data_IF_075048976716
#
_entry.id   IF_075048976716
#
_cell.length_a   1.000
_cell.length_b   1.000
_cell.length_c   1.000
_cell.angle_alpha   90.00
_cell.angle_beta   90.00
_cell.angle_gamma   90.00
#
_symmetry.space_group_name_H-M   'P 1'
#
loop_
_entity.id
_entity.type
_entity.pdbx_description
1 polymer ?
#
# COMPACT_ATOMS: atom_id res chain seq x y z
N UNK A 1 -4.73 -14.06 22.12
CA UNK A 1 -3.26 -13.68 21.68
C UNK A 1 -3.71 -13.91 19.95
N UNK A 2 -4.12 -14.52 19.66
CA UNK A 2 -4.78 -14.30 18.15
C UNK A 2 -5.59 -13.50 17.21
N UNK A 3 -6.38 -12.98 18.00
CA UNK A 3 -7.36 -11.88 17.50
C UNK A 3 -6.45 -10.34 17.32
N UNK A 4 -5.49 -10.62 18.04
CA UNK A 4 -4.57 -9.14 18.57
C UNK A 4 -3.40 -9.24 17.57
N UNK A 5 -2.78 -10.42 17.05
CA UNK A 5 -1.61 -10.65 15.97
C UNK A 5 -2.06 -9.86 14.74
N UNK A 6 -3.91 -10.78 14.55
CA UNK A 6 -4.41 -11.12 13.26
C UNK A 6 -4.86 -8.88 13.36
N UNK A 7 -4.84 -8.04 13.99
CA UNK A 7 -5.39 -6.76 13.96
C UNK A 7 -4.30 -5.75 13.68
N UNK A 8 -3.12 -6.67 14.27
CA UNK A 8 -1.47 -6.00 14.03
C UNK A 8 -1.43 -6.27 12.14
N UNK A 9 -1.21 -7.34 12.53
CA UNK A 9 -0.91 -7.75 10.76
C UNK A 9 -1.99 -6.88 10.12
N UNK A 10 -3.12 -7.06 10.06
CA UNK A 10 -3.91 -6.43 8.94
C UNK A 10 -3.83 -4.77 9.09
N UNK A 11 -3.55 -4.04 10.48
CA UNK A 11 -3.08 -2.69 10.46
C UNK A 11 -2.01 -2.53 9.30
N UNK A 12 -1.01 -3.60 9.71
CA UNK A 12 0.44 -3.39 9.17
C UNK A 12 0.04 -3.42 7.82
N UNK A 13 -0.75 -4.04 6.81
CA UNK A 13 -1.50 -4.08 5.83
C UNK A 13 -1.65 -3.03 5.00
N UNK A 14 -2.32 -2.10 5.95
CA UNK A 14 -3.10 -1.28 5.19
C UNK A 14 -2.44 0.23 5.24
N UNK A 15 -1.29 -0.11 5.73
CA UNK A 15 -0.34 1.11 5.62
C UNK A 15 -0.27 1.89 4.58
N UNK A 16 -0.02 0.92 3.02
CA UNK A 16 -0.21 1.25 1.56
C UNK A 16 -0.93 1.83 1.47
N UNK A 17 -2.64 1.17 1.47
CA UNK A 17 -3.83 1.68 1.58
C UNK A 17 -4.21 3.32 1.80
N UNK A 18 -3.97 3.09 3.12
CA UNK A 18 -4.11 4.27 3.74
C UNK A 18 -3.50 5.48 3.02
N UNK A 19 -2.23 5.13 3.02
CA UNK A 19 -1.68 6.29 2.16
C UNK A 19 -1.63 6.50 0.42
N UNK A 20 -2.23 6.42 0.29
CA UNK A 20 -2.96 6.39 -1.24
C UNK A 20 -4.10 6.88 -1.13
N UNK A 21 -5.40 6.36 -0.40
CA UNK A 21 -6.40 6.69 -0.38
C UNK A 21 -7.16 8.03 0.23
N UNK A 22 -6.04 8.26 1.40
CA UNK A 22 -6.30 9.28 2.27
C UNK A 22 -5.85 10.34 1.84
N UNK A 23 -4.78 10.43 0.41
CA UNK A 23 -4.11 11.57 -0.66
C UNK A 23 -4.60 11.95 -1.28
N UNK A 24 -6.08 11.33 -2.25
CA UNK A 24 -6.78 11.87 -3.31
C UNK A 24 -7.70 12.97 -3.16
N UNK A 25 -8.25 13.11 -2.01
CA UNK A 25 -8.91 14.00 -1.81
C UNK A 25 -8.27 15.43 -1.55
N UNK A 26 -7.01 15.47 -1.69
CA UNK A 26 -5.30 16.82 -1.24
C UNK A 26 -5.19 17.10 -2.34
N UNK A 27 -5.68 16.08 -3.84
CA UNK A 27 -4.73 15.86 -4.96
C UNK A 27 -4.33 17.72 -5.61
N UNK A 28 -6.13 17.85 -5.68
CA UNK A 28 -6.21 19.47 -6.06
C UNK A 28 -5.43 20.71 -5.26
N UNK A 29 -5.61 20.57 -4.16
CA UNK A 29 -5.17 21.84 -2.92
C UNK A 29 -3.71 21.51 -3.48
N UNK A 30 -2.97 20.91 -3.22
CA UNK A 30 -1.76 20.50 -3.44
C UNK A 30 -0.76 21.29 -5.08
N UNK A 31 -1.65 20.97 -5.78
CA UNK A 31 -1.42 21.69 -7.29
C UNK A 31 -2.03 23.26 -7.06
N UNK A 32 -2.19 23.68 -6.50
CA UNK A 32 -2.33 25.12 -6.01
C UNK A 32 -1.76 25.41 -5.31
N UNK A 33 -1.98 24.95 -4.52
CA UNK A 33 -0.39 25.64 -3.37
C UNK A 33 1.28 25.63 -4.20
N UNK A 34 1.54 24.25 -4.85
CA UNK A 34 2.97 24.46 -5.43
C UNK A 34 2.91 24.97 -6.79
N UNK A 35 2.10 25.46 -7.36
CA UNK A 35 1.62 26.07 -8.53
C UNK A 35 2.17 25.55 -10.23
N UNK A 36 1.55 23.83 -9.46
CA UNK A 36 1.89 22.89 -10.40
C UNK A 36 0.79 21.92 -11.29
N UNK A 37 0.55 21.53 -12.19
CA UNK A 37 -0.75 20.66 -13.27
C UNK A 37 -0.51 19.55 -12.66
N UNK A 38 -2.04 19.28 -12.69
CA UNK A 38 -2.75 17.86 -12.52
C UNK A 38 -1.87 16.49 -12.97
N UNK A 39 -1.17 17.02 -14.01
CA UNK A 39 0.10 15.68 -14.32
C UNK A 39 0.74 15.79 -13.75
N UNK A 40 1.37 16.43 -12.96
CA UNK A 40 2.39 16.70 -11.67
C UNK A 40 1.88 16.31 -10.38
N UNK A 41 1.33 17.08 -9.89
CA UNK A 41 0.68 16.27 -9.02
C UNK A 41 0.37 14.61 -8.98
N UNK A 42 -0.38 14.26 -9.97
CA UNK A 42 -0.75 12.92 -10.08
C UNK A 42 1.09 11.91 -10.05
N UNK A 43 2.23 12.54 -10.50
CA UNK A 43 3.32 11.97 -10.37
C UNK A 43 3.86 11.72 -8.81
N UNK A 44 3.42 12.47 -7.60
CA UNK A 44 3.51 12.20 -6.54
C UNK A 44 2.73 10.12 -6.26
N UNK A 45 1.95 10.17 -7.07
CA UNK A 45 0.92 8.70 -6.91
C UNK A 45 1.72 7.72 -7.57
N UNK A 46 2.17 7.79 -9.08
CA UNK A 46 3.08 7.34 -9.33
C UNK A 46 4.68 6.69 -9.15
N UNK A 47 5.25 7.84 -8.63
CA UNK A 47 6.88 7.60 -7.47
C UNK A 47 6.26 6.88 -6.45
N UNK A 48 5.33 6.80 -5.58
CA UNK A 48 5.19 6.24 -4.56
C UNK A 48 4.37 4.85 -4.94
N UNK A 49 4.01 4.46 -6.08
CA UNK A 49 3.44 3.00 -6.18
C UNK A 49 4.74 2.27 -6.80
N UNK A 50 5.14 3.24 -7.92
CA UNK A 50 6.56 2.36 -8.09
C UNK A 50 7.70 2.17 -7.26
N UNK A 51 7.84 3.12 -6.30
CA UNK A 51 8.96 2.71 -5.15
C UNK A 51 8.08 1.42 -4.10
N UNK A 52 7.07 1.37 -4.01
CA UNK A 52 6.05 0.28 -3.53
C UNK A 52 6.26 -0.70 -3.80
N UNK A 53 5.83 -1.13 -5.28
CA UNK A 53 5.67 -2.11 -6.19
C UNK A 53 7.14 -2.61 -5.79
N UNK A 54 8.12 -1.71 -6.77
CA UNK A 54 9.69 -2.16 -6.57
C UNK A 54 10.22 -2.75 -4.94
N UNK A 55 9.69 -2.25 -3.66
CA UNK A 55 10.42 -2.77 -2.53
C UNK A 55 9.40 -3.53 -1.94
N UNK A 56 8.57 -4.26 -2.41
CA UNK A 56 7.82 -4.89 -2.06
C UNK A 56 8.36 -6.56 -2.57
N UNK A 57 9.43 -6.49 -3.53
CA UNK A 57 10.02 -7.34 -3.85
C UNK A 57 11.21 -7.79 -2.92
N UNK A 58 11.49 -6.92 -2.68
CA UNK A 58 12.89 -6.94 -1.50
C UNK A 58 12.61 -7.53 0.06
N UNK A 59 11.19 -6.83 0.38
CA UNK A 59 10.74 -7.33 1.66
C UNK A 59 10.95 -8.79 2.33
N UNK A 60 10.52 -9.62 1.14
CA UNK A 60 10.62 -10.89 1.80
C UNK A 60 11.89 -11.62 2.42
N UNK A 61 13.18 -11.14 0.59
CA UNK A 61 14.04 -11.86 1.37
C UNK A 61 15.11 -10.99 2.51
N UNK A 62 14.97 -9.56 2.34
CA UNK A 62 15.12 -8.82 3.73
C UNK A 62 15.10 -9.09 5.05
N UNK A 63 13.30 -9.45 5.20
CA UNK A 63 13.15 -10.30 6.25
C UNK A 63 13.15 -11.45 6.83
N UNK A 64 13.52 -12.18 5.78
CA UNK A 64 14.57 -13.66 6.23
C UNK A 64 15.97 -13.61 6.45
N UNK A 65 16.47 -12.31 6.10
CA UNK A 65 17.45 -12.10 6.05
C UNK A 65 18.13 -11.65 7.70
N UNK A 66 17.25 -10.79 7.94
CA UNK A 66 17.73 -9.61 9.05
C UNK A 66 16.88 -9.86 9.87
N UNK A 67 15.71 -10.62 9.92
CA UNK A 67 14.92 -11.18 11.12
C UNK A 67 13.28 -10.38 10.63
N UNK A 68 11.72 -10.79 11.06
CA UNK A 68 10.57 -9.70 10.37
C UNK A 68 10.44 -8.68 11.03
N UNK A 69 10.98 -8.68 12.49
CA UNK A 69 10.48 -7.52 13.31
C UNK A 69 10.98 -6.18 13.17
N UNK A 70 12.91 -6.66 13.10
CA UNK A 70 13.48 -5.32 12.90
C UNK A 70 13.25 -4.45 11.40
N UNK A 71 13.01 -5.30 10.24
CA UNK A 71 12.61 -5.21 8.81
C UNK A 71 11.12 -4.30 9.16
N UNK A 72 10.25 -5.03 9.97
CA UNK A 72 9.17 -4.05 9.52
C UNK A 72 9.61 -2.74 10.57
N UNK A 73 10.03 -2.88 11.63
CA UNK A 73 10.25 -1.15 12.77
C UNK A 73 10.87 -0.91 12.08
N UNK A 74 12.05 -0.67 11.24
CA UNK A 74 12.98 -0.23 10.44
C UNK A 74 12.31 0.79 9.31
N UNK A 75 10.97 -0.24 8.53
CA UNK A 75 10.37 0.28 7.41
C UNK A 75 9.30 1.23 8.06
N UNK A 76 8.58 1.08 8.90
CA UNK A 76 7.60 1.98 9.96
C UNK A 76 8.38 2.89 10.08
N UNK A 77 9.86 3.02 10.96
CA UNK A 77 10.68 4.53 11.41
C UNK A 77 10.73 5.41 9.91
N UNK A 78 10.90 5.08 9.05
CA UNK A 78 11.41 5.68 7.72
C UNK A 78 9.70 6.08 7.15
N UNK A 79 8.67 5.45 7.06
CA UNK A 79 7.56 5.73 7.00
C UNK A 79 7.13 7.05 7.38
N UNK A 80 7.29 6.57 8.83
CA UNK A 80 6.96 7.95 9.64
C UNK A 80 7.56 9.49 9.51
N UNK A 81 9.12 8.95 9.26
CA UNK A 81 9.97 10.04 8.84
C UNK A 81 9.74 10.60 7.55
N UNK A 82 9.13 10.12 6.36
CA UNK A 82 8.82 10.66 5.02
C UNK A 82 7.66 10.67 5.49
N UNK A 83 6.58 10.38 6.30
CA UNK A 83 5.32 11.57 6.46
C UNK A 83 5.26 12.75 7.01
N UNK A 84 6.42 12.77 7.85
CA UNK A 84 6.71 14.35 8.79
C UNK A 84 7.24 14.95 7.66
N UNK A 85 8.23 14.55 7.03
CA UNK A 85 9.09 15.10 5.56
C UNK A 85 8.12 15.55 4.50
N UNK A 86 7.10 15.02 4.41
CA UNK A 86 5.78 15.41 3.48
C UNK A 86 5.22 16.78 4.13
N UNK A 87 5.10 16.54 5.20
CA UNK A 87 4.02 17.63 6.35
C UNK A 87 5.04 18.58 6.05
N UNK A 88 6.41 18.90 5.94
CA UNK A 88 7.23 20.01 6.23
C UNK A 88 7.65 20.64 4.43
N UNK A 89 6.85 20.18 3.70
CA UNK A 89 7.65 20.19 2.67
C UNK A 89 7.18 21.34 2.08
N UNK A 90 8.77 22.09 1.62
CA UNK A 90 8.46 23.61 1.55
C UNK A 90 8.09 23.99 -0.57
N UNK A 91 8.37 22.69 -1.04
CA UNK A 91 8.58 22.26 -2.37
C UNK A 91 8.03 20.99 -3.28
N UNK A 92 7.30 21.26 -4.12
CA UNK A 92 6.46 19.89 -4.97
C UNK A 92 7.82 19.01 -5.33
N UNK A 93 9.24 19.24 -5.56
CA UNK A 93 10.40 18.13 -5.90
C UNK A 93 10.30 17.76 -4.24
N UNK A 94 10.60 17.91 -3.04
CA UNK A 94 10.35 17.85 -1.82
C UNK A 94 9.72 16.77 -1.40
N UNK A 95 7.89 16.94 -1.75
CA UNK A 95 7.40 16.03 -1.77
C UNK A 95 7.38 14.73 -2.20
N UNK A 96 7.62 15.04 -3.44
CA UNK A 96 7.98 13.72 -4.61
C UNK A 96 8.91 12.93 -3.74
N UNK A 97 10.50 13.24 -3.12
CA UNK A 97 11.14 12.86 -2.33
C UNK A 97 10.66 12.07 -1.51
N UNK A 98 9.87 12.48 -0.02
CA UNK A 98 9.33 12.05 0.50
C UNK A 98 8.00 11.20 0.36
N UNK A 99 7.55 11.16 -0.81
CA UNK A 99 6.72 10.01 -1.39
C UNK A 99 6.92 9.07 -1.97
N UNK A 100 7.89 9.31 -2.86
CA UNK A 100 8.91 7.88 -2.81
C UNK A 100 9.62 7.09 -1.66
N UNK A 101 10.24 7.52 -0.63
CA UNK A 101 10.39 7.30 1.22
C UNK A 101 9.07 6.62 1.19
N UNK A 102 7.93 6.91 1.57
CA UNK A 102 7.11 6.81 1.97
C UNK A 102 6.36 5.51 1.57
N UNK A 103 6.92 5.42 0.19
CA UNK A 103 6.50 4.15 -0.93
C UNK A 103 7.23 2.94 -1.04
N UNK A 104 8.35 3.40 -0.82
CA UNK A 104 9.85 2.60 -0.30
C UNK A 104 9.60 1.67 0.68
N UNK A 105 8.67 2.51 1.96
CA UNK A 105 8.71 1.42 3.35
C UNK A 105 7.50 1.04 3.36
N UNK A 106 6.16 1.55 2.84
CA UNK A 106 4.70 1.13 3.10
C UNK A 106 4.41 -0.41 2.76
N UNK A 107 5.20 -0.93 2.06
CA UNK A 107 5.23 -2.63 1.05
C UNK A 107 5.33 -3.25 2.50
N UNK A 108 6.44 -3.06 3.41
CA UNK A 108 6.83 -3.82 4.51
C UNK A 108 5.99 -4.76 5.19
N UNK A 109 4.88 -3.99 5.75
CA UNK A 109 3.91 -4.16 6.27
C UNK A 109 2.86 -5.48 5.92
N UNK A 110 2.64 -5.52 4.85
CA UNK A 110 1.50 -6.57 3.57
C UNK A 110 2.96 -7.90 3.85
N UNK A 111 3.78 -7.80 2.97
CA UNK A 111 4.36 -8.80 2.37
C UNK A 111 5.06 -9.14 4.21
N UNK A 112 5.78 -8.85 4.51
CA UNK A 112 6.17 -9.40 5.91
C UNK A 112 4.94 -10.13 6.55
N UNK A 113 3.91 -8.97 6.70
CA UNK A 113 3.05 -9.83 7.65
C UNK A 113 2.03 -11.10 7.15
N UNK A 114 2.36 -11.67 5.90
CA UNK A 114 2.10 -12.30 5.22
C UNK A 114 2.74 -13.74 5.59
N UNK A 115 3.90 -13.29 5.35
CA UNK A 115 5.23 -14.56 5.83
C UNK A 115 4.66 -14.90 7.70
N UNK A 116 5.01 -13.73 8.11
CA UNK A 116 4.63 -14.38 10.01
C UNK A 116 3.20 -15.21 10.07
N UNK A 117 2.28 -14.92 9.10
CA UNK A 117 1.10 -16.08 9.09
C UNK A 117 1.59 -17.18 8.67
N UNK A 118 2.14 -17.59 7.86
CA UNK A 118 2.75 -18.58 7.18
C UNK A 118 3.59 -19.15 8.20
N UNK A 119 4.50 -18.45 8.59
CA UNK A 119 5.54 -19.19 9.96
C UNK A 119 4.51 -19.91 11.20
N UNK A 120 3.28 -19.24 11.37
CA UNK A 120 2.95 -19.07 12.72
C UNK A 120 1.80 -20.20 12.45
N UNK A 121 1.51 -20.46 11.58
CA UNK A 121 -0.18 -21.11 11.42
C UNK A 121 -0.18 -22.34 10.12
N UNK A 122 -0.79 -23.11 10.47
CA UNK A 122 -0.85 -24.22 9.16
C UNK A 122 -2.36 -24.64 9.17
N UNK A 123 -2.74 -25.02 7.61
CA UNK A 123 -4.19 -24.85 7.24
C UNK A 123 -5.09 -24.05 7.27
N UNK A 124 -6.35 -24.43 7.74
CA UNK A 124 -7.06 -23.36 8.14
C UNK A 124 -7.27 -22.18 8.98
N UNK A 125 -6.64 -22.24 9.58
CA UNK A 125 -6.34 -21.38 11.11
C UNK A 125 -5.48 -19.85 9.90
N UNK A 126 -4.09 -20.61 9.18
CA UNK A 126 -3.82 -19.63 8.11
C UNK A 126 -4.67 -19.00 7.01
N UNK A 127 -5.61 -19.71 6.76
CA UNK A 127 -6.07 -19.17 5.54
C UNK A 127 -7.71 -18.37 6.57
N UNK A 128 -8.15 -18.83 7.46
CA UNK A 128 -8.96 -17.37 7.89
C UNK A 128 -8.23 -16.42 8.63
N UNK A 129 -6.68 -16.52 8.84
CA UNK A 129 -5.71 -15.37 9.35
C UNK A 129 -5.92 -14.32 8.20
N UNK A 130 -5.37 -15.26 7.26
CA UNK A 130 -5.75 -14.01 6.00
C UNK A 130 -6.93 -13.68 5.46
N UNK A 131 -7.88 -14.52 5.59
CA UNK A 131 -9.35 -14.06 5.17
C UNK A 131 -9.58 -12.47 6.35
N UNK A 132 -9.23 -12.60 7.46
CA UNK A 132 -9.21 -11.43 8.62
C UNK A 132 -8.44 -10.27 7.72
N UNK A 133 -7.23 -10.42 7.35
CA UNK A 133 -6.52 -9.47 6.84
C UNK A 133 -6.88 -9.06 5.64
N UNK A 134 -7.23 -9.76 4.38
CA UNK A 134 -8.15 -9.47 3.67
C UNK A 134 -9.43 -8.60 3.69
N UNK A 135 -10.19 -8.93 4.60
CA UNK A 135 -11.63 -7.91 5.20
C UNK A 135 -11.30 -6.74 5.71
N UNK A 136 -10.31 -6.11 6.23
CA UNK A 136 -9.37 -5.14 6.96
C UNK A 136 -8.85 -4.40 5.64
N UNK A 137 -8.53 -5.01 4.83
CA UNK A 137 -8.08 -4.39 3.94
C UNK A 137 -8.85 -3.80 2.91
N UNK A 138 -9.86 -4.82 2.33
CA UNK A 138 -10.94 -4.24 1.83
C UNK A 138 -11.57 -3.15 2.52
N UNK A 139 -12.06 -3.18 3.62
CA UNK A 139 -12.86 -1.52 4.16
C UNK A 139 -11.60 -0.55 4.18
N UNK A 140 -10.48 -0.33 3.81
CA UNK A 140 -9.93 0.23 3.81
C UNK A 140 -10.36 1.35 2.47
N UNK A 141 -10.38 0.79 1.39
CA UNK A 141 -10.91 1.94 -0.02
C UNK A 141 -11.81 2.70 0.15
N UNK A 142 -12.89 2.15 0.93
CA UNK A 142 -14.06 2.94 1.45
C UNK A 142 -14.08 3.89 2.67
N UNK A 143 -13.41 3.53 3.59
CA UNK A 143 -12.80 4.56 5.00
C UNK A 143 -11.92 5.74 4.47
N UNK A 144 -11.03 5.26 4.09
CA UNK A 144 -9.66 6.56 3.75
C UNK A 144 -10.17 7.34 2.85
N UNK A 145 -10.68 7.64 2.08
CA UNK A 145 -10.74 8.87 1.26
C UNK A 145 -12.00 9.44 1.54
N UNK A 146 -12.85 9.10 2.44
CA UNK A 146 -13.53 9.37 3.48
C UNK A 146 -13.25 10.45 4.55
N UNK A 147 -11.78 9.70 5.51
CA UNK A 147 -11.19 10.70 6.13
C UNK A 147 -10.21 11.32 5.64
N UNK A 148 -9.58 11.17 4.32
CA UNK A 148 -8.77 11.63 4.07
C UNK A 148 -9.40 13.12 3.53
N UNK A 149 -10.55 13.58 3.16
CA UNK A 149 -11.73 14.67 2.75
C UNK A 149 -12.03 15.28 4.01
N UNK A 150 -12.76 14.55 4.76
CA UNK A 150 -12.66 15.43 5.92
C UNK A 150 -11.57 15.87 6.58
N UNK A 151 -10.38 15.38 6.86
CA UNK A 151 -8.56 16.27 7.51
C UNK A 151 -8.45 17.07 6.15
N UNK A 152 -9.01 16.88 5.46
CA UNK A 152 -8.29 17.93 4.18
C UNK A 152 -9.43 19.36 4.36
N UNK A 153 -10.41 19.19 4.21
CA UNK A 153 -11.65 20.09 4.55
C UNK A 153 -11.17 20.82 6.16
N UNK A 154 -10.99 20.02 7.21
CA UNK A 154 -10.81 20.53 8.35
C UNK A 154 -9.44 21.45 8.63
N UNK A 155 -8.51 21.06 7.72
CA UNK A 155 -7.15 21.34 8.51
C UNK A 155 -6.36 21.45 7.52
N UNK A 156 -6.58 21.11 6.24
CA UNK A 156 -5.79 21.39 4.91
C UNK A 156 -4.96 20.20 4.96
N UNK A 157 -4.48 19.89 3.15
CA UNK A 157 -3.63 18.08 2.90
C UNK A 157 -2.63 18.06 3.87
N UNK A 158 -1.86 19.16 4.33
CA UNK A 158 -0.94 18.53 5.26
C UNK A 158 -1.54 17.45 6.52
N UNK A 159 -2.66 17.72 6.90
CA UNK A 159 -2.74 16.94 7.78
C UNK A 159 -3.67 15.42 7.53
N UNK A 160 -3.40 15.11 6.40
CA UNK A 160 -3.91 13.92 6.03
C UNK A 160 -1.81 13.24 6.25
N UNK A 161 -0.71 13.81 6.07
CA UNK A 161 0.63 13.48 6.13
C UNK A 161 0.63 13.24 7.46
N UNK A 162 -0.24 14.48 8.93
CA UNK A 162 0.38 14.12 9.83
C UNK A 162 -0.70 13.01 9.96
N UNK A 163 -1.90 12.84 9.85
CA UNK A 163 -2.26 11.42 10.46
C UNK A 163 -1.43 10.49 9.95
N UNK A 164 -1.29 9.90 8.92
CA UNK A 164 -0.04 9.17 8.47
C UNK A 164 1.15 8.83 9.21
N UNK A 165 1.77 9.75 9.51
CA UNK A 165 2.79 9.86 10.37
C UNK A 165 2.26 9.48 11.91
N UNK A 166 1.03 9.77 12.29
CA UNK A 166 0.68 9.65 14.05
C UNK A 166 0.03 8.04 13.98
N UNK A 167 -0.37 7.66 13.05
CA UNK A 167 -0.33 6.01 12.26
C UNK A 167 0.38 5.40 12.65
N UNK A 168 1.75 5.82 11.75
CA UNK A 168 3.19 4.77 11.59
C UNK A 168 3.61 4.91 13.15
N UNK A 169 3.88 5.91 13.77
CA UNK A 169 4.22 6.06 14.99
C UNK A 169 3.76 5.15 15.89
N UNK A 170 2.19 5.35 16.08
CA UNK A 170 1.16 4.28 16.48
C UNK A 170 1.73 2.52 16.26
N UNK A 171 1.80 2.33 15.03
CA UNK A 171 2.38 0.90 14.67
C UNK A 171 3.92 1.02 14.87
N UNK A 172 4.60 1.62 15.21
CA UNK A 172 6.08 1.58 15.81
C UNK A 172 5.95 1.25 17.29
N UNK A 173 5.35 1.77 18.16
CA UNK A 173 4.70 1.78 19.41
C UNK A 173 4.14 0.15 19.74
N UNK A 174 3.05 -0.40 19.05
CA UNK A 174 2.29 -1.31 18.80
C UNK A 174 3.27 -2.50 18.46
N UNK A 175 4.33 -2.30 17.42
CA UNK A 175 5.12 -3.62 16.98
C UNK A 175 6.08 -3.88 18.10
N UNK A 176 6.59 -2.52 18.61
CA UNK A 176 8.16 -2.33 19.71
C UNK A 176 7.35 -3.23 20.33
N UNK A 177 6.08 -3.04 21.22
CA UNK A 177 5.66 -3.71 22.22
C UNK A 177 5.05 -5.33 22.30
N UNK A 178 4.36 -5.24 21.55
CA UNK A 178 3.26 -6.51 21.11
C UNK A 178 3.60 -7.53 20.13
N UNK A 179 4.60 -6.96 18.93
CA UNK A 179 5.03 -8.14 17.90
C UNK A 179 6.63 -9.01 18.14
N UNK A 180 6.05 -10.06 18.94
CA UNK A 180 7.50 -10.85 18.75
C UNK A 180 8.43 -11.05 17.77
N UNK A 181 9.51 -10.95 17.90
CA UNK A 181 10.33 -12.10 17.22
C UNK A 181 9.76 -13.56 16.25
N UNK A 182 9.27 -13.78 14.84
CA UNK A 182 8.74 -15.02 14.35
C UNK A 182 9.75 -16.24 13.63
N UNK A 183 10.62 -14.97 13.36
CA UNK A 183 12.07 -15.90 12.60
C UNK A 183 13.22 -16.17 13.47
N UNK A 184 13.48 -17.24 14.00
CA UNK A 184 14.87 -17.31 14.95
C UNK A 184 15.92 -16.76 14.51
N UNK A 185 17.44 -17.07 14.75
CA UNK A 185 18.47 -16.44 14.43
C UNK A 185 18.76 -17.35 13.24
N UNK A 186 18.77 -18.99 14.17
CA UNK A 186 19.07 -19.99 13.33
C UNK A 186 18.99 -20.17 12.12
N UNK A 187 17.34 -19.55 11.72
CA UNK A 187 16.69 -20.02 10.19
C UNK A 187 16.99 -18.92 9.20
N UNK A 188 17.46 -17.51 10.12
CA UNK A 188 18.03 -16.67 9.00
C UNK A 188 19.24 -17.19 7.99
N UNK A 189 18.83 -16.34 6.23
CA UNK A 189 19.01 -16.88 5.57
C UNK A 189 20.23 -15.87 5.64
N UNK A 190 21.79 -15.95 5.06
CA UNK A 190 22.73 -15.30 4.71
C UNK A 190 22.33 -14.11 3.65
N UNK A 191 22.61 -13.10 4.01
CA UNK A 191 22.05 -11.94 2.72
C UNK A 191 22.94 -11.94 1.81
N UNK A 192 23.20 -12.70 0.79
CA UNK A 192 23.83 -13.05 -1.01
C UNK A 192 22.65 -12.29 -2.14
N UNK A 193 23.70 -10.81 -2.14
CA UNK A 193 22.48 -9.93 -3.54
C UNK A 193 22.39 -10.96 -4.60
N UNK A 194 24.02 -11.78 -4.84
CA UNK A 194 23.72 -12.96 -5.70
C UNK A 194 22.94 -13.52 -6.20
N UNK A 195 22.94 -14.55 -4.75
CA UNK A 195 21.89 -15.21 -5.06
C UNK A 195 20.43 -14.92 -4.99
N UNK A 196 20.15 -13.46 -4.52
CA UNK A 196 18.78 -13.25 -4.56
C UNK A 196 18.55 -12.97 -6.07
N UNK A 197 19.25 -12.19 -6.93
CA UNK A 197 19.42 -11.89 -8.43
C UNK A 197 18.93 -12.94 -8.92
N UNK A 198 20.25 -14.43 -8.81
CA UNK A 198 19.86 -15.58 -9.39
C UNK A 198 18.68 -16.04 -8.67
N UNK A 199 18.07 -16.35 -8.20
CA UNK A 199 16.37 -16.90 -7.82
C UNK A 199 15.63 -15.95 -8.38
N UNK A 200 15.52 -14.75 -8.33
CA UNK A 200 14.40 -13.84 -9.44
C UNK A 200 14.71 -14.23 -10.69
N UNK A 201 16.10 -14.24 -11.06
CA UNK A 201 16.21 -14.46 -12.56
C UNK A 201 16.05 -15.59 -13.11
N UNK A 202 15.85 -16.75 -12.37
CA UNK A 202 15.15 -18.05 -12.30
C UNK A 202 13.64 -18.49 -11.92
N UNK A 203 13.05 -17.29 -11.72
CA UNK A 203 11.64 -17.57 -11.69
C UNK A 203 11.15 -16.61 -12.65
N UNK A 204 11.82 -15.58 -13.01
CA UNK A 204 11.71 -14.47 -14.54
C UNK A 204 11.86 -15.63 -15.35
N UNK A 205 12.44 -16.91 -15.41
CA UNK A 205 12.94 -17.45 -16.66
C UNK A 205 11.43 -18.50 -16.42
N UNK A 206 10.88 -18.77 -15.47
CA UNK A 206 9.48 -19.62 -15.70
C UNK A 206 8.59 -18.99 -16.26
N UNK A 207 7.90 -19.64 -17.69
CA UNK A 207 7.16 -19.33 -18.33
C UNK A 207 5.92 -18.70 -17.83
N UNK A 208 5.49 -19.91 -17.49
CA UNK A 208 4.27 -20.39 -16.69
C UNK A 208 3.98 -19.45 -15.24
N UNK A 209 5.12 -19.00 -14.11
CA UNK A 209 5.20 -17.70 -13.71
C UNK A 209 5.01 -16.48 -14.48
N UNK A 210 6.01 -16.30 -15.50
CA UNK A 210 5.58 -14.78 -16.22
C UNK A 210 4.38 -14.69 -16.63
N UNK A 211 3.80 -15.73 -17.53
CA UNK A 211 2.16 -15.76 -18.16
C UNK A 211 1.08 -15.26 -16.71
N UNK A 212 0.84 -16.33 -15.72
CA UNK A 212 0.64 -15.81 -14.72
C UNK A 212 0.31 -14.71 -13.77
N UNK A 213 1.61 -13.76 -13.50
CA UNK A 213 1.69 -12.66 -12.93
C UNK A 213 1.73 -11.53 -13.85
N UNK A 214 1.59 -11.60 -15.59
CA UNK A 214 1.18 -10.89 -16.43
C UNK A 214 -0.49 -10.87 -16.80
N UNK A 215 -1.52 -12.43 -16.62
CA UNK A 215 -2.71 -11.92 -16.54
C UNK A 215 -2.93 -11.56 -15.15
N UNK A 216 -2.17 -11.65 -13.98
CA UNK A 216 -2.87 -11.00 -12.63
C UNK A 216 -2.62 -9.26 -13.03
N UNK A 217 -1.72 -9.18 -13.39
CA UNK A 217 -0.96 -7.55 -13.49
C UNK A 217 -1.97 -6.82 -14.35
N UNK A 218 -2.34 -7.64 -15.66
CA UNK A 218 -3.04 -7.16 -16.99
C UNK A 218 -4.63 -6.88 -16.89
N UNK A 219 -5.00 -7.33 -15.78
CA UNK A 219 -6.50 -7.98 -15.41
C UNK A 219 -6.48 -6.83 -14.08
N UNK A 220 -5.59 -6.30 -13.79
CA UNK A 220 -5.70 -5.16 -12.50
C UNK A 220 -5.37 -4.09 -13.10
N UNK A 221 -4.44 -3.96 -14.02
CA UNK A 221 -4.17 -3.08 -14.74
C UNK A 221 -5.36 -2.53 -15.96
N UNK A 222 -5.97 -2.91 -16.56
CA UNK A 222 -7.24 -2.92 -17.15
C UNK A 222 -8.23 -2.26 -16.29
N UNK A 223 -8.33 -3.38 -14.82
CA UNK A 223 -9.27 -2.16 -13.79
C UNK A 223 -9.13 -0.82 -13.74
N UNK A 224 -7.77 -0.77 -13.45
CA UNK A 224 -7.64 0.25 -13.28
C UNK A 224 -7.63 1.56 -13.84
N UNK A 225 -7.38 0.88 -15.53
CA UNK A 225 -7.15 2.03 -16.54
C UNK A 225 -9.08 2.47 -16.60
N UNK A 226 -9.79 1.27 -16.10
CA UNK A 226 -11.42 1.66 -16.49
C UNK A 226 -11.88 2.31 -15.53
N UNK A 227 -10.98 2.48 -14.28
CA UNK A 227 -11.62 3.26 -13.36
C UNK A 227 -11.13 4.45 -13.43
N UNK A 228 -10.15 4.77 -13.42
CA UNK A 228 -9.30 5.83 -14.19
C UNK A 228 -9.83 6.98 -15.48
N UNK A 229 -10.30 6.24 -16.17
CA UNK A 229 -11.36 7.00 -17.19
C UNK A 229 -12.32 6.55 -17.67
N UNK A 230 -13.38 6.00 -16.53
CA UNK A 230 -14.81 5.94 -16.69
C UNK A 230 -15.71 6.93 -16.08
N UNK A 231 -14.94 8.27 -15.57
CA UNK A 231 -15.65 9.23 -15.57
C UNK A 231 -15.52 10.26 -16.32
N UNK A 232 -14.19 10.28 -17.41
CA UNK A 232 -14.39 11.06 -18.48
C UNK A 232 -15.20 10.43 -19.46
N UNK A 233 -15.11 9.31 -19.61
CA UNK A 233 -15.85 8.23 -20.89
C UNK A 233 -17.17 8.52 -20.49
N UNK A 234 -17.79 8.27 -19.37
CA UNK A 234 -19.25 8.54 -19.24
C UNK A 234 -19.42 9.90 -19.22
N UNK A 235 -19.00 10.74 -18.74
CA UNK A 235 -19.48 12.41 -18.52
C UNK A 235 -19.02 13.31 -19.97
N UNK A 236 -17.99 13.04 -20.65
CA UNK A 236 -17.23 13.79 -21.65
C UNK A 236 -17.56 13.62 -23.16
N UNK A 237 -17.27 12.07 -23.27
CA UNK A 237 -17.53 11.33 -24.52
C UNK A 237 -19.10 10.73 -24.13
N UNK A 238 -19.75 10.48 -23.64
CA UNK A 238 -21.15 10.06 -23.89
C UNK A 238 -21.89 10.84 -23.17
N UNK A 239 -21.53 11.74 -23.05
CA UNK A 239 -22.17 12.97 -21.97
C UNK A 239 -23.59 12.66 -21.07
N UNK A 240 -23.71 11.74 -20.62
CA UNK A 240 -24.74 10.99 -20.12
C UNK A 240 -24.45 11.75 -18.57
N UNK A 241 -25.69 12.00 -17.98
CA UNK A 241 -25.53 12.81 -16.46
C UNK A 241 -24.98 11.82 -15.53
N UNK A 242 -24.66 12.62 -14.18
CA UNK A 242 -23.66 12.03 -13.54
C UNK A 242 -24.29 11.04 -12.60
N UNK A 243 -26.00 10.45 -12.88
CA UNK A 243 -26.05 9.10 -12.26
C UNK A 243 -26.45 8.60 -13.05
N UNK A 244 -25.85 8.58 -14.02
CA UNK A 244 -25.43 6.98 -14.98
C UNK A 244 -24.20 6.13 -14.55
N UNK A 245 -23.01 6.98 -13.98
CA UNK A 245 -22.04 6.30 -13.38
C UNK A 245 -22.26 5.35 -12.87
N UNK A 246 -23.49 5.72 -11.58
CA UNK A 246 -23.99 4.11 -10.78
C UNK A 246 -24.48 2.79 -11.08
N UNK A 247 -25.34 2.93 -12.56
CA UNK A 247 -25.94 1.92 -13.15
C UNK A 247 -24.89 1.46 -14.17
N UNK A 248 -24.11 2.01 -14.28
CA UNK A 248 -23.16 0.97 -15.36
C UNK A 248 -21.82 0.51 -14.17
N UNK A 249 -21.85 1.00 -13.19
CA UNK A 249 -20.54 0.61 -12.09
C UNK A 249 -21.64 -0.74 -11.17
N UNK A 250 -22.70 -0.60 -10.90
CA UNK A 250 -23.55 -1.08 -9.94
C UNK A 250 -23.01 -3.12 -10.92
N UNK A 251 -23.45 -3.30 -11.94
CA UNK A 251 -23.14 -4.59 -12.82
C UNK A 251 -22.20 -4.98 -12.58
N UNK A 252 -21.03 -4.12 -12.69
CA UNK A 252 -19.29 -4.31 -12.66
C UNK A 252 -19.09 -5.03 -11.21
N UNK A 253 -19.58 -3.89 -10.52
CA UNK A 253 -19.58 -4.37 -8.54
C UNK A 253 -20.26 -5.56 -8.62
N UNK A 254 -21.25 -5.45 -8.80
CA UNK A 254 -22.56 -7.16 -8.67
C UNK A 254 -22.05 -8.06 -9.20
N UNK A 255 -21.14 -8.37 -10.39
CA UNK A 255 -20.17 -9.29 -10.98
C UNK A 255 -18.82 -9.54 -10.32
N UNK A 256 -18.15 -9.08 -9.63
CA UNK A 256 -17.20 -9.44 -8.37
C UNK A 256 -17.37 -10.03 -7.21
N UNK A 257 -18.91 -9.45 -6.86
CA UNK A 257 -18.88 -9.52 -5.84
C UNK A 257 -19.91 -11.28 -5.34
N UNK A 258 -19.96 -11.72 -6.63
CA UNK A 258 -20.78 -12.71 -7.04
C UNK A 258 -20.37 -14.09 -7.56
N UNK A 259 -19.22 -13.82 -8.25
CA UNK A 259 -18.10 -14.49 -8.79
C UNK A 259 -18.39 -15.10 -10.00
#
# INVERSE_FOLDING_TARGET
>A
MHRLLTTILACLGMIGALAIDTYLPSMPAIGVEFGVGPVAVQQTLSVFLFTFAFMMLFYGTLSDSFGRRPVILGALVLYTLASVGAVLAPSFGWLLVFRALQGVSAGAGSVIGQAIVQDRFEGAQAQKMMSHIMMVFGLAPAIAPVLGGWLHVSFGWRSTFVFLALFGLAMILIVARMLSESLPREKRQAFHPATIAGNYLMVLRNPQFVMLSLSLGLAFGGLALYIGSAANFVMDILRLPETAFAWMFIPLIGGMVLG
#
